data_IF_042235654960
#
_entry.id   IF_042235654960
#
_cell.length_a   1.000
_cell.length_b   1.000
_cell.length_c   1.000
_cell.angle_alpha   90.00
_cell.angle_beta   90.00
_cell.angle_gamma   90.00
#
_symmetry.space_group_name_H-M   'P 1'
#
loop_
_entity.id
_entity.type
_entity.pdbx_description
1 polymer ?
#
# COMPACT_ATOMS: atom_id res chain seq x y z
N UNK A 1 -4.32 6.15 -17.51
CA UNK A 1 -5.08 7.15 -16.69
C UNK A 1 -5.74 7.86 -17.92
N UNK A 2 -7.15 7.64 -18.65
CA UNK A 2 -7.45 8.79 -19.74
C UNK A 2 -7.61 9.78 -19.23
N UNK A 3 -6.06 10.77 -19.30
CA UNK A 3 -6.16 12.43 -18.71
C UNK A 3 -7.42 12.96 -20.29
N UNK A 4 -7.64 12.85 -20.82
CA UNK A 4 -9.03 13.17 -21.34
C UNK A 4 -10.42 13.17 -20.63
N UNK A 5 -10.49 11.98 -19.82
CA UNK A 5 -12.13 11.87 -19.29
C UNK A 5 -12.36 12.89 -18.56
N UNK A 6 -13.84 13.68 -18.85
CA UNK A 6 -13.55 15.30 -18.28
C UNK A 6 -13.58 15.17 -16.13
N UNK A 7 -14.72 13.72 -15.96
CA UNK A 7 -14.67 13.95 -14.67
C UNK A 7 -13.02 13.55 -13.81
N UNK A 8 -12.33 13.05 -14.48
CA UNK A 8 -10.95 12.83 -13.80
C UNK A 8 -10.31 14.18 -13.95
N UNK A 9 -10.09 14.85 -14.98
CA UNK A 9 -9.55 16.42 -14.70
C UNK A 9 -10.60 17.14 -13.79
N UNK A 10 -11.50 17.25 -13.35
CA UNK A 10 -12.61 18.29 -12.67
C UNK A 10 -12.26 17.54 -11.21
N UNK A 11 -12.04 15.94 -11.30
CA UNK A 11 -11.55 15.61 -9.66
C UNK A 11 -10.26 16.55 -9.03
N UNK A 12 -9.09 16.50 -9.96
CA UNK A 12 -8.06 16.78 -9.99
C UNK A 12 -8.01 18.45 -9.69
N UNK A 13 -8.60 18.77 -10.14
CA UNK A 13 -9.01 20.40 -9.88
C UNK A 13 -9.34 21.15 -8.59
N UNK A 14 -10.04 20.22 -7.80
CA UNK A 14 -10.46 20.24 -6.46
C UNK A 14 -10.01 18.69 -5.37
N UNK A 15 -9.52 18.37 -5.10
CA UNK A 15 -8.69 17.48 -4.23
C UNK A 15 -7.18 16.93 -4.98
N UNK A 16 -6.49 17.37 -3.57
CA UNK A 16 -5.11 16.73 -4.39
C UNK A 16 -5.10 14.88 -4.45
N UNK A 17 -4.59 14.51 -5.71
CA UNK A 17 -4.78 13.31 -5.75
C UNK A 17 -3.44 12.84 -5.98
N UNK A 18 -3.12 11.48 -5.66
CA UNK A 18 -2.15 10.49 -5.66
C UNK A 18 -2.21 9.52 -6.01
N UNK A 19 -1.33 8.80 -7.11
CA UNK A 19 -1.23 7.77 -7.75
C UNK A 19 -0.91 6.52 -7.47
N UNK A 20 -1.58 5.31 -7.35
CA UNK A 20 -0.94 3.83 -6.83
C UNK A 20 -1.61 3.12 -8.11
N UNK A 21 -0.42 2.07 -8.25
CA UNK A 21 0.03 1.27 -9.57
C UNK A 21 -0.07 -0.18 -9.10
N UNK A 22 -0.82 -1.13 -10.30
CA UNK A 22 -1.22 -2.35 -9.61
C UNK A 22 0.12 -3.27 -10.33
N UNK A 23 -0.04 -3.01 -11.27
CA UNK A 23 1.59 -3.57 -12.35
C UNK A 23 2.62 -3.64 -12.24
N UNK A 24 3.33 -3.14 -11.53
CA UNK A 24 4.87 -3.08 -11.38
C UNK A 24 5.44 -4.58 -11.21
N UNK A 25 4.72 -5.41 -10.72
CA UNK A 25 5.53 -6.61 -10.08
C UNK A 25 6.35 -7.01 -9.90
N UNK A 26 6.77 -5.57 -8.82
CA UNK A 26 8.26 -5.64 -8.36
C UNK A 26 8.84 -6.83 -7.75
N UNK A 27 8.09 -7.61 -6.76
CA UNK A 27 9.17 -8.81 -6.61
C UNK A 27 8.96 -9.98 -8.08
N UNK A 28 8.84 -9.82 -9.41
CA UNK A 28 9.63 -10.40 -9.97
C UNK A 28 10.93 -10.89 -10.28
N UNK A 29 11.82 -11.26 -10.90
CA UNK A 29 12.87 -11.91 -10.92
C UNK A 29 13.54 -10.96 -12.35
N UNK A 30 12.44 -10.40 -13.35
CA UNK A 30 12.80 -9.80 -14.33
C UNK A 30 12.82 -7.99 -14.46
N UNK A 31 13.63 -7.64 -14.86
CA UNK A 31 14.03 -6.42 -14.42
C UNK A 31 13.31 -5.48 -14.89
N UNK A 32 12.89 -4.45 -14.41
CA UNK A 32 11.53 -3.41 -14.92
C UNK A 32 11.78 -3.05 -16.54
N UNK A 33 10.16 -3.03 -17.42
CA UNK A 33 10.05 -2.54 -18.55
C UNK A 33 10.47 -1.31 -18.85
N UNK A 34 11.49 -1.10 -20.45
CA UNK A 34 11.14 0.37 -20.22
C UNK A 34 10.03 0.56 -20.83
N UNK A 35 9.11 0.11 -21.51
CA UNK A 35 7.90 1.05 -21.90
C UNK A 35 6.90 0.61 -20.84
N UNK A 36 7.47 0.36 -19.55
CA UNK A 36 6.28 0.73 -18.14
C UNK A 36 7.14 1.73 -17.64
N UNK A 37 8.04 1.99 -17.67
CA UNK A 37 8.61 3.03 -16.82
C UNK A 37 8.90 4.44 -17.87
N UNK A 38 8.80 4.48 -19.07
CA UNK A 38 8.19 5.43 -20.36
C UNK A 38 6.49 5.76 -19.89
N UNK A 39 5.77 4.80 -19.63
CA UNK A 39 4.91 5.17 -19.66
C UNK A 39 4.23 5.35 -18.11
N UNK A 40 4.72 5.28 -16.87
CA UNK A 40 4.70 5.78 -15.62
C UNK A 40 5.61 6.89 -15.49
N UNK A 41 6.40 7.51 -16.40
CA UNK A 41 7.83 8.99 -15.98
C UNK A 41 6.25 9.62 -16.82
N UNK A 42 5.68 9.34 -18.15
CA UNK A 42 4.01 9.91 -18.97
C UNK A 42 3.19 10.29 -18.03
N UNK A 43 2.96 9.32 -16.83
CA UNK A 43 1.78 9.45 -16.42
C UNK A 43 2.50 10.25 -15.23
N UNK A 44 3.02 10.26 -14.55
CA UNK A 44 3.62 11.31 -13.23
C UNK A 44 3.90 13.04 -13.50
N UNK A 45 4.46 12.97 -15.31
CA UNK A 45 4.45 14.91 -16.27
C UNK A 45 3.12 14.81 -15.71
N UNK A 46 2.04 14.21 -16.39
CA UNK A 46 0.54 14.91 -16.40
C UNK A 46 -0.33 14.87 -15.41
N UNK A 47 0.07 14.04 -14.48
CA UNK A 47 -0.34 14.13 -13.06
C UNK A 47 0.60 14.06 -11.59
N UNK A 48 1.33 15.50 -11.96
CA UNK A 48 1.94 15.56 -10.46
C UNK A 48 0.83 15.50 -9.24
N UNK A 49 1.54 14.50 -8.65
CA UNK A 49 1.10 14.08 -7.26
C UNK A 49 2.40 14.23 -5.69
N UNK A 50 1.97 13.98 -5.01
CA UNK A 50 2.89 14.28 -4.03
C UNK A 50 3.45 13.35 -3.76
N UNK A 51 3.13 11.50 -3.95
CA UNK A 51 3.63 10.64 -3.69
C UNK A 51 3.01 9.81 -5.11
N UNK A 52 3.87 8.28 -5.40
CA UNK A 52 3.38 7.68 -5.84
C UNK A 52 3.17 5.88 -5.29
N UNK A 53 2.79 4.91 -5.40
CA UNK A 53 2.79 4.12 -5.11
C UNK A 53 2.34 2.49 -5.69
N UNK A 54 2.97 1.37 -5.07
CA UNK A 54 3.03 0.05 -5.77
C UNK A 54 2.92 -0.86 -5.01
N UNK A 55 2.52 -2.40 -5.39
CA UNK A 55 2.57 -3.37 -4.07
C UNK A 55 3.62 -3.92 -4.22
N UNK A 56 4.13 -4.37 -2.98
CA UNK A 56 5.40 -5.07 -3.34
C UNK A 56 4.82 -6.50 -3.28
N UNK A 57 4.73 -6.86 -4.25
CA UNK A 57 4.15 -8.42 -5.25
C UNK A 57 4.24 -9.03 -6.20
N UNK A 58 4.48 -9.99 -6.68
CA UNK A 58 4.50 -10.33 -8.11
C UNK A 58 2.99 -10.57 -8.27
N UNK A 59 2.78 -9.91 -9.59
CA UNK A 59 1.34 -9.25 -10.35
C UNK A 59 1.60 -10.42 -11.82
N UNK A 60 2.77 -10.07 -12.35
CA UNK A 60 2.95 -10.55 -13.69
C UNK A 60 4.64 -11.63 -13.44
N UNK A 61 4.42 -12.21 -14.56
CA UNK A 61 5.44 -13.55 -14.78
C UNK A 61 5.45 -13.49 -16.33
N UNK A 62 6.76 -12.48 -17.17
CA UNK A 62 6.87 -12.50 -18.33
C UNK A 62 5.89 -11.83 -18.96
N UNK A 63 5.19 -11.96 -19.75
CA UNK A 63 3.74 -11.27 -20.30
C UNK A 63 2.55 -12.22 -19.52
N UNK A 64 2.25 -13.01 -18.83
CA UNK A 64 1.51 -13.90 -17.86
C UNK A 64 1.30 -13.16 -16.92
N UNK A 65 -0.21 -12.31 -16.86
CA UNK A 65 -0.61 -12.11 -15.87
C UNK A 65 -1.10 -12.51 -14.82
N UNK A 66 -0.97 -12.51 -13.29
CA UNK A 66 -1.14 -13.44 -11.70
C UNK A 66 -3.03 -13.19 -11.93
N UNK A 67 -3.10 -11.48 -12.45
CA UNK A 67 -4.75 -11.34 -11.78
C UNK A 67 -4.88 -11.54 -10.30
N UNK A 68 -3.80 -10.96 -9.53
CA UNK A 68 -3.89 -10.96 -8.47
C UNK A 68 -2.71 -10.69 -7.38
N UNK A 69 -2.37 -10.23 -6.21
CA UNK A 69 -1.14 -9.97 -6.02
C UNK A 69 -0.45 -11.74 -4.88
N UNK A 70 0.53 -11.74 -5.59
CA UNK A 70 1.38 -12.78 -4.77
C UNK A 70 2.52 -12.48 -3.78
N UNK A 71 2.67 -13.14 -2.69
CA UNK A 71 3.41 -12.50 -1.60
C UNK A 71 5.14 -12.98 -2.38
N UNK A 72 6.19 -11.91 -1.99
CA UNK A 72 7.53 -12.32 -2.17
C UNK A 72 7.89 -13.52 -1.17
N UNK A 73 9.24 -14.19 -1.60
CA UNK A 73 10.05 -14.68 -0.54
C UNK A 73 10.77 -13.67 -0.11
N UNK A 74 10.75 -13.47 1.80
CA UNK A 74 11.16 -13.07 2.57
C UNK A 74 12.74 -12.98 2.70
N UNK A 75 13.64 -12.88 2.01
CA UNK A 75 15.14 -13.55 2.09
C UNK A 75 16.06 -12.44 1.48
N UNK A 76 17.09 -13.05 1.56
CA UNK A 76 18.11 -11.56 0.93
C UNK A 76 18.13 -11.67 -0.43
N UNK A 77 18.00 -12.77 -1.33
CA UNK A 77 17.70 -12.58 -2.34
C UNK A 77 16.77 -11.48 -3.28
N UNK A 78 15.46 -11.78 -2.82
CA UNK A 78 14.24 -11.23 -3.30
C UNK A 78 14.63 -9.58 -2.85
N UNK A 79 14.91 -9.41 -1.26
CA UNK A 79 15.31 -7.91 -0.96
C UNK A 79 16.15 -7.43 -1.72
N UNK A 80 17.41 -7.78 -2.21
CA UNK A 80 18.28 -7.10 -3.35
C UNK A 80 17.77 -6.61 -4.69
N UNK A 81 17.09 -7.64 -5.37
CA UNK A 81 16.26 -7.44 -6.42
C UNK A 81 15.32 -6.44 -6.02
N UNK A 82 14.41 -6.19 -5.17
CA UNK A 82 13.65 -5.03 -4.90
C UNK A 82 14.50 -4.07 -4.29
N UNK A 83 15.18 -3.79 -3.85
CA UNK A 83 16.33 -2.49 -3.16
C UNK A 83 16.33 -1.89 -4.75
N UNK A 84 17.10 -2.67 -5.51
CA UNK A 84 17.28 -2.08 -7.11
C UNK A 84 16.52 -1.49 -7.33
N UNK A 85 15.49 -2.53 -7.89
CA UNK A 85 14.44 -1.39 -8.73
C UNK A 85 13.51 -0.49 -8.01
N UNK A 86 13.69 -0.60 -6.91
CA UNK A 86 13.13 0.62 -6.16
C UNK A 86 14.02 1.91 -6.34
N UNK A 87 14.95 1.49 -6.04
CA UNK A 87 16.09 2.58 -6.97
C UNK A 87 16.05 3.32 -7.94
N UNK A 88 16.02 2.07 -9.14
CA UNK A 88 15.56 2.57 -10.38
C UNK A 88 14.34 3.46 -10.55
N UNK A 89 13.59 2.75 -9.82
CA UNK A 89 12.13 3.77 -10.18
C UNK A 89 12.40 4.81 -9.71
N UNK A 90 12.96 5.53 -8.71
CA UNK A 90 12.87 6.28 -7.97
C UNK A 90 14.00 7.44 -8.76
N UNK A 91 15.27 7.00 -9.50
CA UNK A 91 16.23 7.50 -10.16
C UNK A 91 15.52 8.20 -11.56
N UNK A 92 14.68 7.44 -11.83
CA UNK A 92 13.89 7.51 -13.38
C UNK A 92 12.90 8.44 -13.29
N UNK A 93 12.05 8.10 -12.15
CA UNK A 93 10.54 9.32 -11.64
C UNK A 93 10.92 10.22 -11.61
N UNK A 94 12.11 10.52 -10.49
CA UNK A 94 12.56 11.61 -9.51
C UNK A 94 11.01 12.11 -8.70
N UNK A 95 10.46 11.30 -8.33
CA UNK A 95 8.95 11.54 -7.37
C UNK A 95 9.37 10.23 -6.04
N UNK A 96 8.78 10.91 -5.04
CA UNK A 96 8.71 10.00 -3.95
C UNK A 96 7.55 8.73 -4.03
N UNK A 97 8.56 7.53 -4.51
CA UNK A 97 8.25 6.34 -4.10
C UNK A 97 7.26 5.58 -3.11
N UNK A 98 6.42 4.99 -2.73
CA UNK A 98 6.18 3.99 -1.80
C UNK A 98 5.75 2.67 -2.02
N UNK A 99 6.46 2.05 -1.39
CA UNK A 99 5.97 0.64 -1.46
C UNK A 99 4.46 0.08 -0.57
N UNK A 100 3.69 -0.50 -1.25
CA UNK A 100 3.13 -1.28 0.24
C UNK A 100 2.63 -2.93 0.48
N UNK A 101 2.45 -3.19 1.66
CA UNK A 101 2.03 -3.73 2.23
C UNK A 101 1.37 -4.92 1.57
N UNK A 102 0.72 -6.39 1.45
CA UNK A 102 0.06 -6.88 0.45
C UNK A 102 -0.85 -7.91 1.97
N UNK A 103 -1.83 -8.09 1.72
CA UNK A 103 -2.53 -9.46 2.48
C UNK A 103 -1.89 -10.53 1.59
N UNK A 104 -1.28 -11.77 2.72
CA UNK A 104 -1.08 -13.05 1.55
C UNK A 104 -1.26 -14.20 2.48
N UNK A 105 -1.63 -15.46 1.69
CA UNK A 105 -2.26 -16.18 2.89
C UNK A 105 -1.71 -17.58 2.28
N UNK A 106 -0.04 -17.45 2.46
CA UNK A 106 0.81 -18.44 2.63
C UNK A 106 2.19 -17.63 2.34
N UNK A 107 3.03 -18.67 2.94
CA UNK A 107 4.46 -18.17 3.49
C UNK A 107 5.06 -18.81 2.18
N UNK A 108 6.09 -17.92 1.56
CA UNK A 108 6.53 -18.25 0.13
C UNK A 108 7.99 -18.93 0.42
N UNK A 109 8.14 -20.16 0.10
CA UNK A 109 9.22 -20.90 0.70
C UNK A 109 10.84 -20.16 0.44
N UNK A 110 11.53 -20.40 1.40
CA UNK A 110 13.10 -19.67 1.59
C UNK A 110 13.12 -18.20 2.13
N UNK A 111 11.97 -18.46 2.92
CA UNK A 111 11.42 -16.97 3.46
C UNK A 111 12.48 -16.53 5.09
N UNK A 112 13.40 -16.49 5.37
CA UNK A 112 14.06 -16.67 6.55
C UNK A 112 14.24 -15.11 7.29
N UNK A 113 13.54 -14.28 6.75
CA UNK A 113 13.12 -12.63 7.37
C UNK A 113 12.53 -12.76 7.68
N UNK A 114 11.74 -11.90 8.71
CA UNK A 114 10.70 -11.30 9.59
C UNK A 114 9.85 -10.37 8.29
N UNK A 115 8.67 -10.03 8.17
CA UNK A 115 8.53 -9.47 7.10
C UNK A 115 8.58 -8.06 7.85
N UNK A 116 8.31 -7.22 8.83
CA UNK A 116 9.04 -6.30 9.28
C UNK A 116 10.21 -5.53 9.35
N UNK A 117 11.47 -6.69 9.18
CA UNK A 117 12.95 -6.62 8.82
C UNK A 117 13.13 -6.24 7.15
N UNK A 118 12.10 -7.11 6.27
CA UNK A 118 12.38 -7.23 5.07
C UNK A 118 11.71 -5.64 5.03
N UNK A 119 10.70 -5.01 4.94
CA UNK A 119 10.17 -4.27 4.66
C UNK A 119 11.36 -2.89 5.24
N UNK A 120 11.41 -3.00 6.70
CA UNK A 120 12.90 -1.71 7.18
C UNK A 120 14.02 -2.04 6.55
N UNK A 121 14.65 -3.14 5.70
CA UNK A 121 15.54 -2.95 5.13
C UNK A 121 15.49 -2.46 3.60
N UNK A 122 14.36 -2.59 2.72
CA UNK A 122 13.60 -2.27 1.67
C UNK A 122 13.57 -0.27 1.72
N UNK A 123 13.26 0.02 2.68
CA UNK A 123 12.92 1.63 3.38
C UNK A 123 14.12 1.74 3.41
N UNK A 124 15.00 1.67 4.09
CA UNK A 124 16.18 2.38 4.01
C UNK A 124 17.55 2.07 3.34
N UNK A 125 17.41 1.01 2.63
CA UNK A 125 18.38 0.38 1.62
C UNK A 125 18.00 1.65 0.17
N UNK A 126 16.55 1.30 -0.15
CA UNK A 126 16.32 1.95 -0.93
C UNK A 126 15.77 3.37 -0.78
N UNK A 127 15.86 4.20 0.13
CA UNK A 127 15.49 5.09 0.42
C UNK A 127 13.98 5.70 -0.18
N UNK A 128 13.14 4.87 -0.20
CA UNK A 128 11.69 5.36 -0.53
C UNK A 128 10.28 4.75 0.89
N UNK A 129 9.47 5.52 0.70
CA UNK A 129 8.22 5.35 1.87
C UNK A 129 7.74 4.06 1.57
N UNK A 130 6.71 4.25 2.71
CA UNK A 130 5.74 3.45 3.27
C UNK A 130 4.60 3.34 3.00
N UNK A 131 3.91 3.07 1.86
CA UNK A 131 2.03 2.95 1.99
C UNK A 131 1.86 1.67 2.89
N UNK A 132 1.34 2.14 3.96
CA UNK A 132 0.99 0.91 5.31
C UNK A 132 -0.83 0.73 4.92
N UNK A 133 -0.71 -0.44 4.43
CA UNK A 133 -2.40 -1.04 4.11
C UNK A 133 -2.20 -1.94 5.68
N UNK A 134 -3.27 -0.82 6.67
CA UNK A 134 -3.54 -1.56 8.11
C UNK A 134 -4.77 -3.01 7.66
N UNK A 135 -5.65 -3.12 7.07
CA UNK A 135 -6.25 -3.97 6.90
C UNK A 135 -5.57 -5.27 5.98
N UNK A 136 -4.38 -4.70 5.45
CA UNK A 136 -3.50 -6.41 5.27
C UNK A 136 -3.09 -6.52 6.41
N UNK A 137 -2.49 -5.64 7.33
CA UNK A 137 -1.42 -5.51 8.37
C UNK A 137 -2.71 -6.62 9.03
N UNK A 138 -3.56 -6.38 9.33
CA UNK A 138 -4.62 -6.90 10.55
C UNK A 138 -4.89 -8.41 9.91
N UNK A 139 -5.38 -8.73 8.66
CA UNK A 139 -5.30 -10.14 7.51
C UNK A 139 -4.25 -10.74 7.80
N UNK A 140 -2.85 -10.27 7.66
CA UNK A 140 -1.79 -10.97 7.78
C UNK A 140 -1.43 -11.08 9.49
N UNK A 141 -1.94 -10.07 10.31
CA UNK A 141 -1.43 -11.06 11.65
C UNK A 141 -2.64 -11.93 12.62
N UNK A 142 -4.14 -11.75 12.18
CA UNK A 142 -4.80 -12.66 12.02
C UNK A 142 -4.26 -14.18 11.85
N UNK A 143 -4.05 -14.39 10.31
CA UNK A 143 -3.34 -15.23 10.03
C UNK A 143 -2.11 -16.23 10.01
N UNK A 144 -1.20 -15.66 10.27
CA UNK A 144 -0.61 -15.76 10.84
C UNK A 144 0.10 -15.41 12.43
N UNK A 145 -0.80 -14.93 12.70
CA UNK A 145 -0.60 -15.40 14.33
C UNK A 145 0.68 -14.39 14.80
N UNK A 146 0.55 -13.55 14.47
CA UNK A 146 1.41 -12.41 15.24
C UNK A 146 1.32 -10.95 15.49
N UNK A 147 1.68 -10.58 16.36
CA UNK A 147 0.99 -9.00 16.93
C UNK A 147 1.24 -7.58 15.88
N UNK A 148 -0.11 -7.20 15.34
CA UNK A 148 0.02 -6.36 14.78
C UNK A 148 0.66 -4.71 15.15
N UNK A 149 0.60 -4.66 16.63
CA UNK A 149 1.01 -2.96 17.52
C UNK A 149 2.36 -3.62 17.61
N UNK A 150 2.58 -5.03 17.87
CA UNK A 150 4.31 -5.15 17.53
C UNK A 150 4.94 -4.73 16.29
N UNK A 151 4.16 -5.40 15.00
CA UNK A 151 4.55 -5.10 13.86
C UNK A 151 5.03 -3.38 13.77
N UNK A 152 3.92 -2.44 13.80
CA UNK A 152 3.82 -1.27 13.85
C UNK A 152 5.11 -0.43 14.54
N UNK A 153 5.51 -1.09 15.99
CA UNK A 153 6.43 -0.28 16.48
C UNK A 153 8.09 -0.77 16.08
N UNK A 154 7.86 -1.59 15.07
CA UNK A 154 9.24 -2.25 14.91
C UNK A 154 9.20 -1.56 13.52
N UNK A 155 8.77 -0.83 12.63
CA UNK A 155 8.90 -0.32 11.58
C UNK A 155 9.81 1.30 11.51
N UNK A 156 10.09 1.51 10.23
CA UNK A 156 10.51 3.20 10.71
C UNK A 156 9.40 3.72 10.56
N UNK A 157 8.63 4.39 11.49
CA UNK A 157 7.77 5.18 11.65
C UNK A 157 8.09 6.74 10.60
N UNK A 158 9.29 7.04 10.55
CA UNK A 158 9.51 8.28 9.71
C UNK A 158 9.28 8.18 8.18
N UNK A 159 9.33 6.32 7.90
CA UNK A 159 8.83 6.41 6.73
C UNK A 159 7.33 6.01 6.26
N UNK A 160 6.84 5.93 6.85
CA UNK A 160 5.50 5.71 7.14
C UNK A 160 4.43 7.23 6.33
N UNK A 161 4.32 6.82 4.91
CA UNK A 161 4.17 8.43 4.48
C UNK A 161 2.39 8.24 4.29
N UNK A 162 1.75 7.43 4.00
CA UNK A 162 0.73 7.11 3.69
C UNK A 162 -0.13 5.36 3.91
N UNK A 163 -1.37 5.64 4.74
CA UNK A 163 -1.96 4.27 4.85
C UNK A 163 -3.76 4.46 4.31
N UNK A 164 -3.33 3.04 3.96
CA UNK A 164 -4.72 2.16 3.21
C UNK A 164 -5.52 1.42 4.25
N UNK A 165 -6.73 1.51 4.07
CA UNK A 165 -7.85 1.54 4.61
C UNK A 165 -9.30 0.39 4.12
N UNK A 166 -9.19 -1.15 4.17
CA UNK A 166 -10.37 -1.41 3.62
C UNK A 166 -11.30 -2.91 4.50
N UNK A 167 -12.13 -3.20 4.03
CA UNK A 167 -13.19 -4.09 4.24
C UNK A 167 -12.32 -5.46 4.65
N UNK A 168 -12.30 -6.61 5.62
CA UNK A 168 -12.15 -7.72 5.30
C UNK A 168 -13.35 -8.56 5.71
N UNK A 169 -13.80 -10.08 5.24
CA UNK A 169 -14.13 -11.06 5.70
C UNK A 169 -13.65 -12.80 6.37
N UNK A 170 -14.03 -13.08 7.11
CA UNK A 170 -13.80 -14.65 7.21
C UNK A 170 -14.63 -15.37 6.31
N UNK A 171 -13.54 -16.23 5.89
CA UNK A 171 -14.32 -17.10 4.58
C UNK A 171 -13.11 -18.29 4.49
N UNK A 172 -13.89 -19.40 4.81
CA UNK A 172 -13.00 -20.60 4.15
C UNK A 172 -12.11 -20.66 5.23
N UNK A 173 -12.40 -20.47 7.03
CA UNK A 173 -11.05 -20.48 8.24
C UNK A 173 -9.98 -19.42 7.93
N UNK A 174 -9.90 -18.75 7.22
CA UNK A 174 -9.18 -17.53 6.97
C UNK A 174 -9.67 -16.26 6.47
N UNK A 175 -9.30 -14.90 7.51
CA UNK A 175 -9.33 -13.45 7.08
C UNK A 175 -8.71 -13.43 5.51
N UNK A 176 -9.66 -12.94 4.50
CA UNK A 176 -9.38 -12.12 3.42
C UNK A 176 -10.06 -10.68 3.13
N UNK A 177 -8.97 -10.11 2.68
CA UNK A 177 -8.99 -8.59 2.25
C UNK A 177 -10.21 -8.85 0.99
N UNK A 178 -11.04 -8.13 1.35
CA UNK A 178 -12.39 -8.18 0.32
C UNK A 178 -12.82 -7.15 -0.72
N UNK A 179 -12.30 -5.59 0.34
CA UNK A 179 -13.01 -4.58 -0.49
C UNK A 179 -14.09 -3.96 -0.08
N UNK A 180 -14.63 -5.35 0.02
CA UNK A 180 -16.76 -5.11 -0.04
C UNK A 180 -17.14 -4.44 1.08
N UNK A 181 -16.91 -4.97 2.53
CA UNK A 181 -17.29 -4.26 3.74
C UNK A 181 -16.55 -3.13 4.23
N UNK A 182 -17.67 -2.25 5.12
CA UNK A 182 -17.13 -1.43 5.95
C UNK A 182 -16.03 -1.91 6.79
N UNK A 183 -14.85 -0.73 6.82
CA UNK A 183 -13.36 -0.63 7.56
C UNK A 183 -13.88 -1.16 9.16
N UNK A 184 -13.24 -2.01 9.29
CA UNK A 184 -13.10 -2.91 10.41
C UNK A 184 -13.14 -1.81 11.86
N UNK A 185 -13.15 -2.27 13.56
CA UNK A 185 -13.02 -1.40 14.27
C UNK A 185 -11.58 -1.73 14.72
N UNK A 186 -11.22 -3.00 14.66
CA UNK A 186 -9.87 -3.69 14.69
C UNK A 186 -8.42 -2.48 14.15
N UNK A 187 -9.00 -2.77 12.65
CA UNK A 187 -8.29 -1.48 11.24
C UNK A 187 -8.17 -0.24 11.91
N UNK A 188 -9.48 0.61 12.43
CA UNK A 188 -9.42 1.91 12.85
C UNK A 188 -8.70 1.71 14.30
N UNK A 189 -8.56 0.42 15.39
CA UNK A 189 -7.94 0.89 16.84
C UNK A 189 -6.33 1.07 16.14
N UNK A 190 -6.28 0.15 15.18
CA UNK A 190 -4.38 0.07 14.42
C UNK A 190 -4.09 1.13 13.74
N UNK A 191 -5.41 2.29 12.98
CA UNK A 191 -5.02 3.33 12.71
C UNK A 191 -4.47 4.53 13.97
N UNK A 192 -5.49 4.45 15.10
CA UNK A 192 -5.45 5.27 16.15
C UNK A 192 -4.44 5.11 16.89
N UNK A 193 -3.62 3.92 16.64
CA UNK A 193 -2.32 3.51 17.27
C UNK A 193 -1.40 3.92 16.85
N UNK A 194 -1.39 4.13 15.17
CA UNK A 194 0.21 4.19 14.35
C UNK A 194 0.17 6.26 14.64
N UNK A 195 -1.37 6.73 14.23
CA UNK A 195 -1.55 8.24 14.34
C UNK A 195 -0.99 8.82 15.87
N UNK A 196 -0.56 7.81 16.65
CA UNK A 196 -0.39 8.55 18.06
C UNK A 196 1.19 8.30 18.12
N UNK A 197 2.20 7.70 17.20
CA UNK A 197 3.43 7.93 17.26
C UNK A 197 4.18 8.88 16.13
N UNK A 198 3.58 8.36 14.85
CA UNK A 198 3.69 9.34 13.66
C UNK A 198 2.77 9.39 13.05
N UNK A 199 2.67 11.27 12.49
CA UNK A 199 1.95 11.63 11.48
C UNK A 199 1.70 10.85 10.47
N UNK A 200 0.91 10.81 9.28
CA UNK A 200 0.35 10.32 8.01
C UNK A 200 0.03 11.65 7.36
N UNK A 201 0.75 11.71 5.69
CA UNK A 201 0.24 12.54 4.87
C UNK A 201 -0.86 11.83 4.41
N UNK A 202 -1.62 10.98 3.93
CA UNK A 202 -2.76 10.51 3.56
C UNK A 202 -3.23 9.31 4.13
N UNK A 203 -4.45 8.89 4.41
CA UNK A 203 -5.13 8.08 4.87
C UNK A 203 -6.54 7.83 3.44
N UNK A 204 -6.55 6.41 3.02
CA UNK A 204 -7.15 6.33 1.88
C UNK A 204 -8.02 4.80 2.63
N UNK A 205 -9.44 4.99 2.08
CA UNK A 205 -10.30 4.25 2.45
C UNK A 205 -10.75 3.35 1.21
N UNK A 206 -10.06 1.68 0.92
CA UNK A 206 -10.11 1.29 -0.59
C UNK A 206 -11.98 0.73 -0.57
N UNK A 207 -12.50 0.69 -1.47
CA UNK A 207 -13.42 0.17 -1.67
C UNK A 207 -13.96 0.37 -3.45
N UNK A 208 -13.87 -0.89 -3.61
CA UNK A 208 -14.01 -1.59 -4.99
C UNK A 208 -15.32 -2.14 -5.23
N UNK A 209 -16.16 -3.07 -4.48
CA UNK A 209 -16.83 -3.72 -4.41
C UNK A 209 -18.51 -3.41 -3.19
N UNK A 210 -19.70 -3.70 -3.74
CA UNK A 210 -20.63 -3.30 -2.87
C UNK A 210 -20.98 -1.46 -3.01
N UNK A 211 -20.82 -0.89 -3.82
CA UNK A 211 -20.40 0.57 -3.85
C UNK A 211 -22.44 1.19 -4.32
N UNK A 212 -23.22 0.65 -3.36
CA UNK A 212 -24.51 0.68 -3.81
C UNK A 212 -25.13 2.35 -3.26
N UNK A 213 -24.49 2.41 -2.15
CA UNK A 213 -24.68 4.13 -1.41
C UNK A 213 -23.29 4.46 -0.96
N UNK A 214 -22.55 5.60 -1.85
CA UNK A 214 -21.86 6.45 -2.00
C UNK A 214 -21.88 7.48 -0.48
N UNK A 215 -22.64 7.44 -0.23
CA UNK A 215 -23.03 8.53 1.13
C UNK A 215 -22.54 7.03 2.41
N UNK A 216 -22.40 5.98 2.41
CA UNK A 216 -21.85 5.04 3.27
C UNK A 216 -20.15 5.69 3.25
N UNK A 217 -19.85 5.24 2.35
CA UNK A 217 -18.36 5.36 1.96
C UNK A 217 -17.65 6.77 2.53
N UNK A 218 -18.84 7.84 2.61
CA UNK A 218 -18.59 9.23 3.63
C UNK A 218 -18.66 9.21 4.64
N UNK A 219 -19.88 8.52 4.98
CA UNK A 219 -19.72 8.19 6.69
C UNK A 219 -18.49 7.95 7.13
N UNK A 220 -17.97 6.34 6.71
CA UNK A 220 -16.35 5.94 6.87
C UNK A 220 -15.21 7.16 6.69
N UNK A 221 -15.41 7.78 5.60
CA UNK A 221 -14.49 9.19 5.60
C UNK A 221 -14.52 10.09 6.64
N UNK A 222 -15.84 10.39 7.10
CA UNK A 222 -15.84 11.19 8.57
C UNK A 222 -15.53 10.32 9.53
N UNK A 223 -15.74 8.98 9.78
CA UNK A 223 -15.41 8.24 10.98
C UNK A 223 -13.42 8.47 10.98
N UNK A 224 -13.19 8.33 10.10
CA UNK A 224 -11.43 8.39 10.00
C UNK A 224 -11.09 9.71 10.25
N UNK A 225 -11.61 10.71 9.48
CA UNK A 225 -11.38 12.04 9.94
C UNK A 225 -11.60 12.46 11.46
N UNK A 226 -12.54 12.09 12.13
CA UNK A 226 -12.91 12.12 13.45
C UNK A 226 -11.80 11.86 14.62
N UNK A 227 -11.57 10.91 14.10
CA UNK A 227 -10.54 9.87 14.47
C UNK A 227 -9.26 10.50 14.97
N UNK A 228 -8.47 11.08 13.28
CA UNK A 228 -7.53 11.64 12.88
C UNK A 228 -7.80 13.14 13.79
N UNK A 229 -8.34 13.84 14.12
CA UNK A 229 -8.19 14.99 14.82
C UNK A 229 -8.55 14.72 15.99
N UNK A 230 -9.20 13.87 16.82
CA UNK A 230 -9.40 13.31 18.33
C UNK A 230 -7.11 12.88 18.51
N UNK A 231 -6.89 12.15 17.69
CA UNK A 231 -5.52 11.72 18.20
C UNK A 231 -4.58 12.94 18.25
N UNK A 232 -4.85 13.83 16.87
CA UNK A 232 -3.58 15.28 16.83
C UNK A 232 -3.74 15.70 18.34
N UNK A 233 -2.55 15.78 18.61
CA UNK A 233 -2.84 16.97 19.87
C UNK A 233 -3.05 18.21 19.98
N UNK A 234 -3.85 18.69 20.46
CA UNK A 234 -4.93 20.16 20.27
C UNK A 234 -3.24 21.34 20.35
N UNK A 235 -3.08 21.72 19.43
CA UNK A 235 -1.93 22.46 18.83
C UNK A 235 -2.52 23.97 19.76
#
# INVERSE_FOLDING_TARGET
IDFNHSLITEIRQRVPVVLHGLTLSIGTDQEISESYLTALCSTLQKSPCAWFSEHLAVTHINQLAIRGLMPVAFNTASLSRIVKKAKHIQATTNHLFLLENIAYYYVMPESDLLEHDFLTTILNEADCGLLLDLTNLFVNAMNHRYNPYEFIDALPLDRIVAVHLAGCDWIDNMWVDTHASPVRREVLDLLAYLVRKTPVNGVIIERDARLELFSKLIDEVYIVRNLLQAVRPRV
#
